data_IF_268824169277
#
_entry.id   IF_268824169277
#
_cell.length_a   1.000
_cell.length_b   1.000
_cell.length_c   1.000
_cell.angle_alpha   90.00
_cell.angle_beta   90.00
_cell.angle_gamma   90.00
#
_symmetry.space_group_name_H-M   'P 1'
#
loop_
_entity.id
_entity.type
_entity.pdbx_description
1 polymer ?
#
# COMPACT_ATOMS: atom_id res chain seq x y z
N UNK A 1 -27.27 4.36 2.51
CA UNK A 1 -26.40 3.08 3.40
C UNK A 1 -26.94 3.10 4.51
N UNK A 2 -27.72 1.79 4.78
CA UNK A 2 -28.25 1.66 6.26
C UNK A 2 -27.37 1.20 7.31
N UNK A 3 -27.45 1.05 8.48
CA UNK A 3 -26.38 0.57 9.70
C UNK A 3 -26.46 -1.39 9.36
N UNK A 4 -27.26 -1.87 8.94
CA UNK A 4 -27.74 -3.06 8.86
C UNK A 4 -27.02 -3.76 8.09
N UNK A 5 -27.01 -3.40 6.47
CA UNK A 5 -26.55 -2.89 5.55
C UNK A 5 -24.86 -2.59 5.82
N UNK A 6 -24.24 -1.58 6.39
CA UNK A 6 -22.82 -1.98 6.90
C UNK A 6 -22.15 -2.87 7.95
N UNK A 7 -22.95 -3.09 8.62
CA UNK A 7 -22.69 -4.32 9.57
C UNK A 7 -22.35 -5.65 8.72
N UNK A 8 -23.11 -6.19 7.26
CA UNK A 8 -23.11 -6.77 6.94
C UNK A 8 -22.27 -7.29 5.79
N UNK A 9 -21.96 -5.63 5.24
CA UNK A 9 -20.79 -5.75 4.17
C UNK A 9 -19.00 -5.44 4.87
N UNK A 10 -19.08 -4.85 5.84
CA UNK A 10 -17.73 -4.27 6.82
C UNK A 10 -17.77 -4.95 8.17
N UNK A 11 -17.85 -5.96 8.70
CA UNK A 11 -18.41 -6.76 9.46
C UNK A 11 -16.99 -6.20 10.76
N UNK A 12 -15.67 -5.89 9.95
CA UNK A 12 -14.30 -5.41 10.61
C UNK A 12 -14.20 -4.40 11.07
N UNK A 13 -14.95 -3.48 10.14
CA UNK A 13 -14.87 -2.06 9.94
C UNK A 13 -14.80 -1.22 11.68
N UNK A 14 -13.79 -1.03 12.30
CA UNK A 14 -13.10 -0.84 13.44
C UNK A 14 -12.96 0.49 13.71
N UNK A 15 -12.99 1.60 14.29
CA UNK A 15 -12.52 3.06 14.60
C UNK A 15 -10.77 2.92 15.07
N UNK A 16 -9.91 3.17 14.07
CA UNK A 16 -8.37 3.04 13.92
C UNK A 16 -8.06 4.07 15.98
N UNK A 17 -8.90 5.12 15.54
CA UNK A 17 -8.72 5.63 17.06
C UNK A 17 -9.43 5.32 18.79
N UNK A 18 -9.80 4.00 18.40
CA UNK A 18 -11.10 3.10 19.13
C UNK A 18 -12.65 3.90 19.27
N UNK A 19 -13.10 3.36 20.05
CA UNK A 19 -14.21 3.97 20.49
C UNK A 19 -15.76 3.34 19.86
N UNK A 20 -15.39 2.49 18.71
CA UNK A 20 -16.37 1.67 18.49
C UNK A 20 -16.42 1.27 16.65
N UNK A 21 -17.36 1.05 15.94
CA UNK A 21 -17.00 1.01 14.51
C UNK A 21 -16.73 2.26 13.64
N UNK A 22 -16.30 1.94 12.65
CA UNK A 22 -16.58 2.91 11.58
C UNK A 22 -17.58 3.66 10.87
N UNK A 23 -17.21 5.02 11.15
CA UNK A 23 -18.68 5.76 10.47
C UNK A 23 -18.78 5.26 8.67
N UNK A 24 -19.90 5.39 8.05
CA UNK A 24 -20.69 5.27 6.82
C UNK A 24 -19.19 5.86 5.80
N UNK A 25 -19.28 6.98 6.30
CA UNK A 25 -18.34 8.43 5.31
C UNK A 25 -16.82 7.72 5.28
N UNK A 26 -16.25 7.61 7.18
CA UNK A 26 -15.01 6.83 6.92
C UNK A 26 -14.67 6.00 6.18
N UNK A 27 -15.54 5.27 6.18
CA UNK A 27 -15.50 3.69 5.33
C UNK A 27 -15.21 4.54 3.90
N UNK A 28 -16.05 5.30 3.15
CA UNK A 28 -16.09 5.68 1.78
C UNK A 28 -14.91 6.44 1.49
N UNK A 29 -14.13 6.78 2.90
CA UNK A 29 -13.10 7.77 2.45
C UNK A 29 -11.90 6.98 2.30
N UNK A 30 -11.71 5.63 3.15
CA UNK A 30 -10.88 5.18 3.21
C UNK A 30 -10.62 4.16 1.15
N UNK A 31 -12.04 3.60 1.18
CA UNK A 31 -12.26 2.76 0.01
C UNK A 31 -11.63 3.78 -1.49
N UNK A 32 -12.19 5.22 -1.67
CA UNK A 32 -11.70 6.19 -1.99
C UNK A 32 -10.01 6.29 -2.73
N UNK A 33 -9.22 6.37 -0.94
CA UNK A 33 -8.11 6.46 -1.55
C UNK A 33 -7.30 4.89 -1.83
N UNK A 34 -8.23 3.85 -1.58
CA UNK A 34 -8.00 2.41 -2.63
C UNK A 34 -8.17 3.05 -4.28
N UNK A 35 -9.17 3.64 -4.68
CA UNK A 35 -9.42 4.00 -6.02
C UNK A 35 -8.44 4.69 -6.84
N UNK A 36 -8.07 5.78 -5.79
CA UNK A 36 -6.82 6.59 -6.57
C UNK A 36 -6.12 6.30 -6.42
N UNK A 37 -5.16 5.58 -5.50
CA UNK A 37 -4.17 4.68 -5.82
C UNK A 37 -4.10 3.59 -6.57
N UNK A 38 -5.48 2.85 -7.12
CA UNK A 38 -5.66 1.68 -8.39
C UNK A 38 -5.28 2.78 -9.90
N UNK A 39 -5.96 4.36 -9.59
CA UNK A 39 -5.76 4.87 -10.88
C UNK A 39 -4.49 4.89 -11.10
N UNK A 40 -3.86 5.47 -9.98
CA UNK A 40 -2.26 5.82 -10.23
C UNK A 40 -1.65 4.74 -11.04
N UNK A 41 -1.72 3.27 -10.53
CA UNK A 41 -1.22 2.42 -10.68
C UNK A 41 -1.67 2.03 -12.49
N UNK A 42 -2.83 2.38 -12.49
CA UNK A 42 -3.70 2.01 -14.19
C UNK A 42 -2.86 3.31 -15.35
N UNK A 43 -2.90 4.58 -14.85
CA UNK A 43 -2.18 5.31 -15.39
C UNK A 43 -0.87 5.30 -15.84
N UNK A 44 -0.02 4.27 -14.90
CA UNK A 44 1.17 4.19 -15.12
C UNK A 44 2.23 5.03 -13.98
N UNK A 45 1.74 6.08 -13.73
CA UNK A 45 2.11 7.25 -12.52
C UNK A 45 3.27 6.48 -11.24
N UNK A 46 4.14 7.00 -11.09
CA UNK A 46 4.81 6.29 -10.08
C UNK A 46 4.19 6.70 -8.63
N UNK A 47 4.02 5.27 -8.13
CA UNK A 47 3.23 5.39 -6.86
C UNK A 47 4.21 6.38 -5.47
N UNK A 48 5.79 6.07 -5.54
CA UNK A 48 6.43 6.55 -4.45
C UNK A 48 6.67 8.18 -4.97
N UNK A 49 6.49 8.71 -6.07
CA UNK A 49 6.64 9.99 -6.41
C UNK A 49 5.32 10.83 -5.63
N UNK A 50 5.27 10.89 -4.34
CA UNK A 50 3.99 11.99 -3.98
C UNK A 50 4.89 13.44 -3.85
N UNK A 51 4.20 14.23 -3.44
CA UNK A 51 4.23 15.83 -3.28
C UNK A 51 5.86 15.65 -2.35
N UNK A 52 6.83 16.71 -2.68
CA UNK A 52 8.12 17.04 -2.44
C UNK A 52 8.61 15.61 -2.19
N UNK A 53 8.94 14.80 -3.12
CA UNK A 53 9.37 13.63 -2.91
C UNK A 53 10.96 14.31 -3.43
N UNK A 54 12.37 14.00 -2.52
CA UNK A 54 13.47 14.68 -2.53
C UNK A 54 14.37 13.85 -2.41
N UNK A 55 14.06 12.33 -2.06
CA UNK A 55 15.19 11.43 -1.29
C UNK A 55 14.80 9.70 -2.22
N UNK A 56 15.45 9.10 -2.26
CA UNK A 56 15.15 7.88 -1.84
C UNK A 56 14.66 7.08 -0.83
N UNK A 57 15.23 7.50 0.17
CA UNK A 57 14.30 7.21 1.55
C UNK A 57 13.08 7.46 1.57
N UNK A 58 12.63 9.04 1.72
CA UNK A 58 11.40 9.21 1.02
C UNK A 58 10.28 8.62 0.60
N UNK A 59 10.86 8.65 -0.94
CA UNK A 59 10.36 7.44 -2.11
C UNK A 59 9.80 5.59 -1.55
N UNK A 60 11.51 5.04 -1.02
CA UNK A 60 10.67 3.62 -0.26
C UNK A 60 9.65 3.98 0.65
N UNK A 61 9.70 5.29 1.98
CA UNK A 61 8.72 5.60 2.84
C UNK A 61 7.27 5.94 2.47
N UNK A 62 7.39 6.37 1.30
CA UNK A 62 5.84 6.52 0.55
C UNK A 62 5.21 4.91 0.61
N UNK A 63 6.13 4.45 -0.14
CA UNK A 63 5.79 3.04 -1.12
C UNK A 63 5.14 2.24 0.43
N UNK A 64 6.04 2.44 1.34
CA UNK A 64 5.67 1.28 2.71
C UNK A 64 4.54 2.19 3.34
N UNK A 65 4.31 3.49 3.63
CA UNK A 65 3.45 3.71 3.92
C UNK A 65 1.56 3.55 3.14
N UNK A 66 1.78 3.38 1.46
CA UNK A 66 0.63 2.89 0.62
C UNK A 66 0.40 1.69 0.62
N UNK A 67 1.11 0.67 1.01
CA UNK A 67 1.60 -1.08 1.58
C UNK A 67 0.65 -1.35 2.66
N UNK A 68 1.59 -0.45 3.45
CA UNK A 68 0.38 -0.45 5.04
C UNK A 68 -1.14 -0.26 4.82
N UNK A 69 -1.74 0.86 4.39
CA UNK A 69 -2.64 1.23 3.78
C UNK A 69 -3.84 0.41 3.05
N UNK A 70 -3.10 -0.33 2.69
CA UNK A 70 -4.00 -1.33 1.54
C UNK A 70 -3.91 -2.55 2.11
N UNK A 71 -2.98 -2.82 3.30
CA UNK A 71 -3.24 -3.78 3.98
C UNK A 71 -4.43 -3.90 4.98
N UNK A 72 -4.49 -2.74 5.51
CA UNK A 72 -5.47 -2.53 6.33
C UNK A 72 -6.56 -2.07 5.57
N UNK A 73 -6.93 -1.22 4.45
CA UNK A 73 -7.90 -1.40 4.20
C UNK A 73 -8.33 -3.07 3.77
N UNK A 74 -7.58 -3.82 2.79
CA UNK A 74 -8.30 -5.53 2.86
C UNK A 74 -8.92 -5.81 4.00
N UNK A 75 -8.30 -5.58 5.53
CA UNK A 75 -9.20 -6.42 6.11
C UNK A 75 -10.11 -5.32 6.81
N UNK A 76 -10.78 -4.32 6.35
CA UNK A 76 -12.08 -3.88 6.78
C UNK A 76 -13.11 -4.63 5.73
N UNK A 77 -12.68 -5.21 4.91
CA UNK A 77 -13.46 -5.69 3.80
C UNK A 77 -13.53 -7.83 4.65
N UNK A 78 -12.23 -8.18 4.61
CA UNK A 78 -12.55 -9.45 4.93
C UNK A 78 -10.53 -9.37 5.64
N UNK A 79 -10.70 -9.99 6.68
CA UNK A 79 -9.29 -10.34 7.74
C UNK A 79 -9.06 -11.89 6.95
N UNK A 80 -9.66 -12.83 6.34
CA UNK A 80 -9.21 -13.99 5.84
C UNK A 80 -8.49 -13.68 4.56
N UNK A 81 -8.80 -12.46 3.69
CA UNK A 81 -8.40 -11.65 2.43
C UNK A 81 -6.76 -11.30 2.82
N UNK A 82 -6.79 -10.74 3.99
CA UNK A 82 -5.41 -10.05 4.49
C UNK A 82 -4.59 -11.28 5.06
N UNK A 83 -4.79 -12.12 5.38
CA UNK A 83 -4.41 -13.83 6.34
C UNK A 83 -3.84 -14.83 4.83
N UNK A 84 -4.62 -14.48 4.08
CA UNK A 84 -3.94 -15.10 2.61
C UNK A 84 -2.92 -14.36 2.01
N UNK A 85 -3.04 -13.22 1.76
CA UNK A 85 -1.81 -12.33 1.65
C UNK A 85 -0.45 -12.51 2.41
N UNK A 86 -0.57 -12.25 3.22
CA UNK A 86 0.50 -13.11 4.86
C UNK A 86 0.94 -14.40 4.79
N UNK A 87 -0.08 -15.19 4.52
CA UNK A 87 0.17 -16.50 4.45
C UNK A 87 1.23 -16.74 3.13
N UNK A 88 0.89 -16.21 1.81
CA UNK A 88 1.21 -16.57 1.21
C UNK A 88 2.57 -15.90 0.75
N UNK A 89 3.31 -14.84 1.71
CA UNK A 89 4.29 -13.81 2.11
C UNK A 89 4.20 -13.27 0.83
N UNK A 90 3.47 -12.44 0.57
CA UNK A 90 3.48 -11.56 -0.56
C UNK A 90 3.51 -9.99 0.33
N UNK A 91 3.53 -9.77 1.35
CA UNK A 91 3.95 -9.08 2.64
C UNK A 91 5.29 -8.79 2.87
N UNK A 92 5.75 -10.04 3.92
CA UNK A 92 7.14 -10.25 4.21
C UNK A 92 8.29 -10.04 2.60
N UNK A 93 7.81 -10.35 1.29
CA UNK A 93 8.38 -10.41 0.30
C UNK A 93 8.76 -8.70 0.14
N UNK A 94 7.11 -7.84 0.27
CA UNK A 94 7.60 -6.61 -0.27
C UNK A 94 8.33 -6.00 1.21
N UNK A 95 8.23 -6.38 2.01
CA UNK A 95 9.08 -5.54 3.31
C UNK A 95 10.93 -5.55 3.37
N UNK A 96 10.66 -6.81 2.71
CA UNK A 96 12.21 -7.18 2.01
C UNK A 96 12.82 -6.28 0.95
N UNK A 97 11.81 -6.12 0.46
CA UNK A 97 12.26 -5.39 -0.88
C UNK A 97 12.65 -4.16 -1.51
N UNK A 98 11.08 -3.23 0.01
CA UNK A 98 11.37 -1.71 0.32
C UNK A 98 11.58 -1.11 1.23
N UNK A 99 13.17 -1.86 1.09
CA UNK A 99 14.22 -1.13 1.58
C UNK A 99 15.27 -0.35 0.66
N UNK A 100 15.79 0.83 1.66
CA UNK A 100 17.08 1.73 1.22
C UNK A 100 18.00 0.68 0.34
N UNK A 101 18.80 -0.46 1.57
CA UNK A 101 19.78 -1.55 1.11
C UNK A 101 19.79 -1.57 -0.14
N UNK A 102 17.99 -2.42 -0.40
CA UNK A 102 17.38 -3.30 -1.25
C UNK A 102 17.11 -2.56 -3.03
N UNK A 103 16.98 -1.31 -2.98
CA UNK A 103 16.27 -0.55 -3.97
C UNK A 103 17.69 0.12 -4.08
N UNK A 104 18.71 0.26 -3.54
CA UNK A 104 20.17 1.16 -4.04
C UNK A 104 20.99 0.09 -4.68
N UNK A 105 21.18 -0.87 -3.84
CA UNK A 105 21.56 -2.29 -4.31
C UNK A 105 21.14 -2.96 -6.17
N UNK A 106 19.37 -2.46 -6.26
CA UNK A 106 19.29 -2.77 -7.61
C UNK A 106 19.98 -1.33 -8.52
N UNK A 107 19.55 -0.51 -8.36
CA UNK A 107 20.09 0.94 -8.53
C UNK A 107 21.63 0.53 -9.21
N UNK A 108 22.58 0.49 -8.58
CA UNK A 108 23.98 0.39 -8.25
C UNK A 108 23.94 -0.82 -9.49
N UNK A 109 23.72 -1.84 -9.57
CA UNK A 109 23.31 -3.85 -10.57
C UNK A 109 23.44 -2.54 -12.06
N UNK A 110 22.15 -1.95 -12.08
CA UNK A 110 21.41 -1.75 -13.57
C UNK A 110 22.83 -0.47 -13.97
N UNK A 111 22.83 0.36 -13.41
CA UNK A 111 24.37 1.54 -13.72
C UNK A 111 24.91 0.65 -14.12
N UNK A 112 26.16 -0.35 -13.54
CA UNK A 112 27.09 -1.43 -13.45
C UNK A 112 26.72 -2.19 -15.13
N UNK A 113 25.86 -2.66 -15.13
CA UNK A 113 25.33 -3.11 -16.88
C UNK A 113 25.22 -1.74 -17.70
N UNK A 114 24.57 -1.20 -17.69
CA UNK A 114 24.93 0.38 -18.71
C UNK A 114 25.73 0.25 -19.08
N UNK A 115 27.38 0.90 -18.42
CA UNK A 115 28.42 0.59 -18.40
C UNK A 115 29.27 -0.46 -19.06
N UNK A 116 28.86 -2.00 -18.91
CA UNK A 116 29.37 -2.65 -19.84
C UNK A 116 29.03 -2.88 -20.85
N UNK A 117 27.78 -2.36 -21.28
CA UNK A 117 27.09 -2.60 -22.83
C UNK A 117 27.51 -0.90 -23.78
N UNK A 118 28.14 -0.31 -23.24
CA UNK A 118 28.38 1.26 -23.56
C UNK A 118 29.85 1.25 -24.00
N UNK A 119 30.58 0.17 -23.67
CA UNK A 119 32.32 -0.02 -23.79
C UNK A 119 32.52 -1.27 -24.51
#
# INVERSE_FOLDING_TARGET
WTPENKAKTFPHAKNPLGGGDMKVKALFDEFHKVLLFRNRLFHHEPIWKKHHCKSHSQAINNMLKEFNFLMNALSIVSNEKKELIEFIGHDRRFYERCTIEYVMGIIGRIKCRELKVAG
#
